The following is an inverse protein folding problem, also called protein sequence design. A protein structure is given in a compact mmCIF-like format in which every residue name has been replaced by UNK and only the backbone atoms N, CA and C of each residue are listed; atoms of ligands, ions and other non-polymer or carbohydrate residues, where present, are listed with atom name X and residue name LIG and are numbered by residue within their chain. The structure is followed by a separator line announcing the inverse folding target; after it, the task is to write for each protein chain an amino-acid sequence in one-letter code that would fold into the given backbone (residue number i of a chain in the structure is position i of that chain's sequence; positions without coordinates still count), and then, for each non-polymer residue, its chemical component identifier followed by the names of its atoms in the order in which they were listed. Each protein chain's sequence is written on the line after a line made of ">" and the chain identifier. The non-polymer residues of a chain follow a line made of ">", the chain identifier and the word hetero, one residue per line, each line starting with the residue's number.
data_IF_913348081835
#
_entry.id   IF_913348081835
#
_cell.length_a   1.000
_cell.length_b   1.000
_cell.length_c   1.000
_cell.angle_alpha   90.00
_cell.angle_beta   90.00
_cell.angle_gamma   90.00
#
_symmetry.space_group_name_H-M   'P 1'
#
loop_
_entity.id
_entity.type
_entity.pdbx_description
1 polymer ?
#
# COMPACT_ATOMS: atom_id res chain seq x y z
N UNK A 1 34.87 40.61 -11.90
CA UNK A 1 34.72 39.43 -11.88
C UNK A 1 34.76 38.38 -11.17
N UNK A 2 35.05 38.54 -9.78
CA UNK A 2 35.15 37.67 -8.58
C UNK A 2 33.61 38.18 -7.93
N UNK A 3 32.40 38.84 -7.79
CA UNK A 3 31.41 39.23 -7.39
C UNK A 3 30.66 37.71 -8.30
N UNK A 4 30.52 37.48 -9.85
CA UNK A 4 29.71 36.51 -10.36
C UNK A 4 30.02 35.06 -10.12
N UNK A 5 31.44 34.69 -9.29
CA UNK A 5 32.29 33.58 -9.06
C UNK A 5 30.64 33.33 -7.67
N UNK A 6 30.92 34.41 -6.87
CA UNK A 6 30.33 34.81 -5.27
C UNK A 6 28.80 33.99 -5.23
N UNK A 7 28.09 34.71 -6.44
CA UNK A 7 26.88 34.37 -6.81
C UNK A 7 26.70 32.97 -7.22
N UNK A 8 27.24 32.61 -7.97
CA UNK A 8 26.96 31.31 -8.84
C UNK A 8 27.44 30.40 -7.95
N UNK A 9 28.02 30.11 -6.59
CA UNK A 9 28.34 29.21 -5.43
C UNK A 9 26.83 29.46 -4.27
N UNK A 10 26.58 30.86 -4.14
CA UNK A 10 25.59 30.93 -3.59
C UNK A 10 23.54 30.36 -4.15
N UNK A 11 23.57 30.40 -5.44
CA UNK A 11 22.95 29.70 -6.03
C UNK A 11 22.74 27.90 -5.43
N UNK A 12 24.39 27.71 -5.79
CA UNK A 12 24.70 26.13 -5.89
C UNK A 12 24.19 25.37 -4.11
N UNK A 13 24.67 26.00 -3.18
CA UNK A 13 23.96 26.14 -2.08
C UNK A 13 22.88 25.66 -1.66
N UNK A 14 22.27 26.73 -2.12
CA UNK A 14 20.79 27.11 -1.72
C UNK A 14 19.47 26.25 -2.61
N UNK A 15 19.98 25.58 -3.87
CA UNK A 15 19.34 24.45 -4.36
C UNK A 15 20.05 23.23 -3.56
N UNK A 16 20.63 23.00 -3.03
CA UNK A 16 21.54 21.68 -2.19
C UNK A 16 20.71 21.85 -0.61
N UNK A 17 20.37 22.82 -0.11
CA UNK A 17 19.42 22.73 1.21
C UNK A 17 18.13 22.80 0.82
N UNK A 18 17.45 22.82 -0.01
CA UNK A 18 16.53 22.57 -0.63
C UNK A 18 15.91 21.19 -1.06
N UNK A 19 17.20 20.55 -1.37
CA UNK A 19 16.69 19.13 -1.91
C UNK A 19 17.02 18.35 -1.08
N UNK A 20 17.51 18.53 0.34
CA UNK A 20 18.24 17.68 1.26
C UNK A 20 16.07 18.15 2.48
N UNK A 21 16.14 19.35 2.49
CA UNK A 21 14.79 19.77 2.81
C UNK A 21 13.56 18.64 2.60
N UNK A 22 13.61 18.48 1.24
CA UNK A 22 12.21 17.74 0.96
C UNK A 22 12.72 16.23 1.32
N UNK A 23 13.57 15.12 1.34
CA UNK A 23 13.65 13.86 2.05
C UNK A 23 13.58 13.68 3.73
N UNK A 24 13.35 14.92 4.31
CA UNK A 24 13.04 14.65 5.84
C UNK A 24 12.00 14.71 5.97
N UNK A 25 11.13 15.36 5.34
CA UNK A 25 9.53 15.51 5.68
C UNK A 25 8.81 14.81 5.43
N UNK A 26 9.47 13.60 4.34
CA UNK A 26 8.12 12.72 4.16
C UNK A 26 9.24 11.22 5.06
N UNK A 27 10.15 11.25 5.66
CA UNK A 27 10.93 10.80 7.11
C UNK A 27 10.37 10.64 8.38
N UNK A 28 9.66 11.92 8.39
CA UNK A 28 9.68 11.99 10.05
C UNK A 28 8.15 12.09 10.51
N UNK A 29 7.11 11.25 9.39
CA UNK A 29 5.85 11.13 9.97
C UNK A 29 5.87 10.05 11.12
N UNK A 30 6.17 10.62 12.05
CA UNK A 30 6.03 9.16 13.60
C UNK A 30 4.19 9.18 13.41
N UNK A 31 3.62 8.05 13.34
CA UNK A 31 2.55 7.47 13.60
C UNK A 31 2.01 7.75 14.95
N UNK A 32 1.57 9.06 15.20
CA UNK A 32 0.85 8.64 16.86
C UNK A 32 0.64 8.08 17.79
N UNK A 33 -0.31 6.69 17.12
CA UNK A 33 -0.52 5.86 17.43
C UNK A 33 -0.56 4.60 16.97
N UNK A 34 -0.34 3.38 17.09
CA UNK A 34 -0.25 2.42 16.53
C UNK A 34 -1.58 1.52 16.61
N UNK A 35 -1.66 1.65 15.32
CA UNK A 35 -3.23 1.31 14.38
C UNK A 35 -3.11 -0.02 14.41
N UNK A 36 -1.95 -0.91 14.74
CA UNK A 36 -2.42 -2.66 14.49
C UNK A 36 -2.93 -3.54 13.38
N UNK A 37 -2.40 -2.27 12.05
CA UNK A 37 -2.73 -2.90 10.64
C UNK A 37 -2.65 -4.33 10.52
N UNK A 38 -3.29 -5.39 10.49
CA UNK A 38 -3.18 -6.35 9.86
C UNK A 38 -2.86 -7.04 8.33
N UNK A 39 -2.24 -7.67 7.98
CA UNK A 39 -2.46 -8.53 6.20
C UNK A 39 -3.45 -9.88 6.73
N UNK A 40 -4.69 -9.64 5.84
CA UNK A 40 -5.12 -10.85 5.74
C UNK A 40 -5.12 -11.78 4.46
N UNK A 41 -4.61 -10.96 3.64
CA UNK A 41 -4.57 -11.84 1.88
C UNK A 41 -4.24 -10.92 1.31
N UNK A 42 -2.89 -10.73 0.79
CA UNK A 42 -3.01 -10.28 -0.70
C UNK A 42 -2.51 -10.89 -1.84
N UNK A 43 -2.92 -11.15 -3.05
CA UNK A 43 -2.56 -12.17 -3.87
C UNK A 43 -2.32 -11.12 -5.63
N UNK A 44 -1.77 -11.83 -6.34
CA UNK A 44 -1.93 -11.08 -7.87
C UNK A 44 -2.58 -12.24 -8.81
N UNK A 45 -3.69 -12.29 -9.47
CA UNK A 45 -4.46 -13.33 -10.09
C UNK A 45 -3.81 -12.69 -12.03
N UNK A 46 -2.55 -12.53 -11.95
CA UNK A 46 -2.13 -12.08 -13.51
C UNK A 46 -2.79 -10.43 -14.27
N UNK A 47 -3.98 -10.09 -13.69
CA UNK A 47 -4.52 -8.82 -14.39
C UNK A 47 -4.89 -7.83 -12.97
N UNK A 48 -5.45 -8.49 -11.97
CA UNK A 48 -5.40 -7.27 -10.39
C UNK A 48 -4.71 -7.82 -9.18
N UNK A 49 -4.47 -7.15 -8.74
CA UNK A 49 -3.98 -7.38 -7.53
C UNK A 49 -4.84 -7.42 -6.41
N UNK A 50 -5.46 -8.54 -5.84
CA UNK A 50 -6.44 -8.42 -4.29
C UNK A 50 -5.91 -8.15 -3.36
N UNK A 51 -6.43 -7.49 -2.13
CA UNK A 51 -5.78 -7.52 -0.96
C UNK A 51 -7.21 -6.91 0.02
N UNK A 52 -6.56 -7.57 1.17
CA UNK A 52 -7.80 -7.52 2.41
C UNK A 52 -6.88 -7.64 3.72
N UNK A 53 -7.40 -6.30 4.59
CA UNK A 53 -6.92 -5.43 5.35
C UNK A 53 -7.80 -5.68 6.42
N UNK A 54 -7.26 -5.80 7.77
CA UNK A 54 -7.70 -5.79 9.12
C UNK A 54 -7.35 -4.66 9.80
N UNK A 55 -8.46 -3.71 10.71
CA UNK A 55 -7.61 -2.42 10.87
C UNK A 55 -7.88 -3.32 12.28
N UNK A 56 -6.80 -2.68 13.35
CA UNK A 56 -6.96 -2.90 14.90
C UNK A 56 -8.09 -2.29 15.71
N UNK A 57 -7.97 -2.21 16.64
CA UNK A 57 -9.26 -1.22 17.53
C UNK A 57 -9.06 -0.33 18.03
N UNK A 58 -7.72 0.47 18.05
CA UNK A 58 -7.10 1.59 18.38
C UNK A 58 -7.93 2.87 17.99
N UNK A 59 -7.52 2.92 16.13
CA UNK A 59 -8.65 3.65 15.71
C UNK A 59 -9.46 3.22 14.27
N UNK A 60 -9.87 4.69 13.93
CA UNK A 60 -10.15 4.23 12.46
C UNK A 60 -9.04 4.51 11.76
N UNK A 61 -9.71 3.70 10.48
CA UNK A 61 -8.61 4.13 9.51
C UNK A 61 -9.79 4.93 8.08
N UNK A 62 -9.32 6.31 8.03
CA UNK A 62 -9.64 7.22 7.50
C UNK A 62 -9.19 7.21 5.70
N UNK A 63 -7.87 6.32 5.24
CA UNK A 63 -7.91 5.97 3.76
C UNK A 63 -6.84 5.16 3.97
N UNK A 64 -6.54 4.50 2.54
CA UNK A 64 -5.29 3.64 2.80
C UNK A 64 -4.33 4.28 1.21
N UNK A 65 -2.93 4.05 1.08
CA UNK A 65 -2.20 4.13 0.27
C UNK A 65 -1.47 2.73 -0.32
N UNK A 66 -1.33 2.31 -1.50
CA UNK A 66 -1.32 1.30 -2.12
C UNK A 66 -0.50 1.31 -2.86
N UNK A 67 0.94 0.94 -2.53
CA UNK A 67 2.45 1.54 -3.51
C UNK A 67 2.63 -0.66 -3.97
N UNK A 68 2.52 -0.11 -5.31
CA UNK A 68 2.92 -1.41 -6.05
C UNK A 68 4.03 -0.96 -6.73
N UNK A 69 5.38 -1.61 -6.36
CA UNK A 69 6.33 -1.97 -7.14
C UNK A 69 6.72 -3.10 -7.70
N UNK A 70 6.99 -2.29 -9.22
CA UNK A 70 7.09 -3.76 -10.09
C UNK A 70 8.63 -3.89 -10.34
N UNK A 71 9.01 -4.05 -11.80
CA UNK A 71 10.51 -3.82 -12.02
C UNK A 71 10.44 -3.21 -13.09
N UNK A 72 9.65 -2.71 -13.74
CA UNK A 72 10.16 -1.21 -14.26
C UNK A 72 9.77 -0.21 -13.69
N UNK A 73 8.23 0.31 -13.13
CA UNK A 73 7.81 1.20 -12.62
C UNK A 73 7.28 0.69 -10.97
N UNK A 74 6.86 2.19 -10.39
CA UNK A 74 6.03 1.61 -9.60
C UNK A 74 4.87 2.66 -9.36
N UNK A 75 3.65 1.96 -9.20
CA UNK A 75 2.43 2.81 -9.26
C UNK A 75 1.76 2.91 -7.69
N UNK A 76 1.48 4.24 -6.99
CA UNK A 76 0.68 4.14 -5.90
C UNK A 76 -0.70 5.00 -6.55
N UNK A 77 -1.58 4.28 -5.38
CA UNK A 77 -3.13 4.40 -5.43
C UNK A 77 -3.65 5.01 -4.19
N UNK A 78 -4.02 6.05 -3.88
CA UNK A 78 -4.74 6.15 -2.85
C UNK A 78 -6.11 6.55 -2.62
N UNK A 79 -6.54 5.89 -1.15
CA UNK A 79 -8.10 5.32 -1.28
C UNK A 79 -8.59 6.62 0.00
N UNK A 80 -8.80 7.74 -0.55
CA UNK A 80 -9.17 9.28 0.71
C UNK A 80 -10.47 9.17 1.24
N UNK A 81 -11.61 8.08 0.53
CA UNK A 81 -12.74 8.62 0.64
C UNK A 81 -13.26 7.12 1.67
N UNK A 82 -12.03 6.33 2.16
CA UNK A 82 -12.44 4.88 3.02
C UNK A 82 -12.21 5.07 3.96
N UNK A 83 -13.38 4.61 4.50
CA UNK A 83 -13.73 4.50 6.54
C UNK A 83 -13.49 2.78 6.46
N UNK A 84 -12.57 2.36 7.64
CA UNK A 84 -12.40 0.98 8.46
C UNK A 84 -12.49 1.29 9.62
N UNK A 85 -13.86 1.24 10.29
CA UNK A 85 -14.04 0.60 11.22
C UNK A 85 -12.83 0.05 12.10
N UNK A 86 -13.07 0.45 13.48
CA UNK A 86 -12.01 -0.21 14.27
C UNK A 86 -12.37 -1.85 14.53
N UNK A 87 -11.05 -2.51 14.30
CA UNK A 87 -11.51 -3.98 14.14
C UNK A 87 -12.29 -4.46 12.99
N UNK A 88 -12.25 -3.60 11.91
CA UNK A 88 -13.00 -3.59 10.60
C UNK A 88 -12.14 -4.93 9.33
N UNK A 89 -12.77 -4.98 8.62
CA UNK A 89 -11.94 -5.37 7.29
C UNK A 89 -12.29 -5.38 6.37
N UNK A 90 -11.63 -4.42 5.32
CA UNK A 90 -11.37 -3.75 3.92
C UNK A 90 -10.57 -4.63 3.10
N UNK A 91 -11.55 -4.81 1.82
CA UNK A 91 -11.10 -5.68 0.67
C UNK A 91 -11.40 -4.74 -0.11
N UNK A 92 -10.11 -5.11 -1.16
CA UNK A 92 -10.83 -4.56 -2.62
C UNK A 92 -9.42 -5.05 -3.81
N UNK A 93 -9.41 -4.87 -4.80
CA UNK A 93 -8.87 -5.21 -6.05
C UNK A 93 -7.95 -4.13 -6.83
N UNK A 94 -7.22 -4.01 -7.30
CA UNK A 94 -6.25 -3.02 -8.20
C UNK A 94 -5.92 -3.18 -9.13
N UNK A 95 -6.27 -3.02 -10.41
CA UNK A 95 -5.62 -3.69 -11.34
C UNK A 95 -4.26 -2.75 -12.01
N UNK A 96 -3.58 -4.13 -12.49
CA UNK A 96 -2.36 -3.66 -12.08
C UNK A 96 -1.72 -4.66 -13.72
N UNK A 97 -1.34 -4.09 -14.66
CA UNK A 97 -0.63 -4.58 -15.83
C UNK A 97 1.11 -4.88 -16.02
N UNK A 98 1.19 -6.40 -15.58
CA UNK A 98 2.58 -6.62 -15.87
C UNK A 98 3.36 -6.55 -17.17
N UNK A 99 2.60 -6.16 -18.04
CA UNK A 99 2.97 -5.56 -19.57
C UNK A 99 3.89 -4.11 -19.50
N UNK A 100 3.05 -3.04 -18.46
CA UNK A 100 3.44 -1.77 -18.49
C UNK A 100 4.52 -1.52 -17.04
N UNK A 101 4.12 -2.36 -16.03
CA UNK A 101 4.80 -2.37 -14.88
C UNK A 101 5.75 -3.27 -14.48
N UNK A 102 6.13 -4.51 -15.42
CA UNK A 102 6.88 -5.17 -14.93
C UNK A 102 6.52 -5.98 -13.77
N UNK A 103 7.50 -7.07 -13.37
CA UNK A 103 6.89 -8.09 -12.08
C UNK A 103 6.72 -7.41 -11.03
N UNK A 104 5.88 -7.77 -10.12
CA UNK A 104 5.67 -7.07 -8.58
C UNK A 104 6.83 -7.64 -7.79
N UNK A 105 7.70 -6.86 -7.39
CA UNK A 105 8.73 -7.07 -5.99
C UNK A 105 8.12 -7.04 -4.96
N UNK A 106 7.18 -5.74 -4.79
CA UNK A 106 6.73 -5.53 -3.47
C UNK A 106 5.17 -4.31 -3.56
N UNK A 107 4.33 -4.99 -2.47
CA UNK A 107 3.50 -4.14 -1.97
C UNK A 107 3.30 -3.28 -0.89
N UNK A 108 3.29 -2.40 -1.22
CA UNK A 108 3.44 -1.59 0.21
C UNK A 108 1.87 -1.18 0.78
N UNK A 109 0.97 -1.40 1.78
CA UNK A 109 -0.02 -0.46 2.22
C UNK A 109 -0.24 0.13 3.21
N UNK A 110 -0.13 1.13 3.36
CA UNK A 110 0.59 2.40 4.42
C UNK A 110 -1.61 2.99 4.77
N UNK A 111 -1.27 2.82 6.00
CA UNK A 111 -2.57 3.38 6.73
C UNK A 111 -2.66 4.73 6.83
N UNK A 112 -3.83 5.48 6.09
CA UNK A 112 -3.67 7.21 6.87
C UNK A 112 -4.91 7.18 7.38
N UNK A 113 -4.89 8.06 8.77
CA UNK A 113 -6.07 8.04 9.65
C UNK A 113 -6.17 9.46 10.05
N UNK A 114 -7.17 10.02 10.97
CA UNK A 114 -7.26 11.09 11.18
C UNK A 114 -7.52 11.58 12.72
N UNK A 115 -6.84 12.43 13.25
CA UNK A 115 -6.74 12.82 14.32
C UNK A 115 -6.82 14.11 14.63
N UNK A 116 -7.59 14.77 15.73
CA UNK A 116 -7.27 15.94 16.07
C UNK A 116 -7.74 16.76 14.53
N UNK A 117 -8.66 16.80 13.63
CA UNK A 117 -9.25 16.93 12.35
C UNK A 117 -7.77 17.14 11.34
N UNK A 118 -6.62 16.45 11.95
CA UNK A 118 -5.48 16.62 10.77
C UNK A 118 -5.15 14.88 10.20
N UNK A 119 -5.16 14.93 8.79
CA UNK A 119 -4.35 13.17 8.43
C UNK A 119 -3.49 13.59 8.14
N UNK A 120 -2.97 11.63 8.63
CA UNK A 120 -1.63 11.59 9.34
C UNK A 120 -1.50 10.33 8.31
N UNK A 121 -0.42 9.95 7.41
CA UNK A 121 -0.04 8.83 6.90
C UNK A 121 0.96 8.23 8.17
N UNK A 122 0.62 7.45 8.01
CA UNK A 122 1.50 6.22 8.76
C UNK A 122 2.14 5.12 8.06
N UNK A 123 3.17 5.38 7.75
CA UNK A 123 4.08 5.18 6.77
C UNK A 123 4.63 3.33 7.59
N UNK A 124 5.32 4.27 8.49
CA UNK A 124 6.13 2.73 9.89
C UNK A 124 5.45 1.42 10.16
N UNK A 125 3.87 2.06 10.30
CA UNK A 125 2.88 0.74 10.32
C UNK A 125 2.42 0.25 8.98
N UNK A 126 3.11 0.51 7.88
CA UNK A 126 2.36 0.00 6.17
C UNK A 126 3.12 -1.24 6.49
N UNK A 127 1.73 -2.20 5.64
CA UNK A 127 1.84 -3.70 5.60
C UNK A 127 2.95 -3.54 4.16
N UNK A 128 4.30 -4.67 4.13
CA UNK A 128 4.88 -4.12 3.23
C UNK A 128 4.92 -6.10 2.96
N UNK A 129 4.99 -6.69 1.63
CA UNK A 129 4.78 -7.76 0.99
C UNK A 129 5.64 -7.76 0.10
N UNK A 130 6.91 -7.96 -0.16
CA UNK A 130 7.90 -8.96 -0.90
C UNK A 130 7.92 -10.15 -1.84
N UNK A 131 8.09 -9.99 -2.81
CA UNK A 131 8.03 -11.85 -3.39
C UNK A 131 6.55 -12.40 -3.45
N UNK A 132 5.53 -11.53 -4.53
CA UNK A 132 4.32 -11.71 -4.35
C UNK A 132 4.18 -13.05 -5.02
N UNK A 133 4.15 -14.56 -4.84
CA UNK A 133 3.72 -15.57 -4.97
C UNK A 133 2.31 -16.10 -4.69
N UNK A 134 1.19 -15.70 -5.37
CA UNK A 134 -0.12 -16.94 -5.21
C UNK A 134 0.14 -18.30 -3.94
N UNK A 135 0.46 -18.12 -2.84
CA UNK A 135 0.52 -19.24 -2.03
C UNK A 135 -0.74 -19.84 -2.06
N UNK A 136 -1.00 -20.82 -3.04
CA UNK A 136 -2.25 -21.62 -2.92
C UNK A 136 -1.97 -22.32 -1.78
N UNK A 137 -2.96 -21.93 -0.90
CA UNK A 137 -3.77 -22.83 0.22
C UNK A 137 -4.94 -24.13 -0.87
N UNK A 138 -3.97 -24.85 -0.87
CA UNK A 138 -4.33 -26.79 -1.43
C UNK A 138 -5.54 -26.88 0.07
N UNK A 139 -6.50 -26.43 -0.83
CA UNK A 139 -7.37 -26.74 -0.08
C UNK A 139 -7.40 -27.89 -0.84
N UNK A 140 -7.58 -29.16 0.10
CA UNK A 140 -7.49 -30.48 0.11
C UNK A 140 -9.06 -30.52 -0.54
N UNK A 141 -9.81 -30.31 -1.93
CA UNK A 141 -11.11 -30.93 -2.48
C UNK A 141 -10.48 -31.88 -3.11
N UNK A 142 -11.19 -33.06 -3.51
CA UNK A 142 -11.06 -34.41 -4.40
C UNK A 142 -10.89 -34.00 -5.42
N UNK A 143 -9.63 -35.22 -6.09
CA UNK A 143 -9.64 -35.36 -7.02
C UNK A 143 -11.06 -35.55 -8.16
N UNK A 144 -10.48 -34.68 -9.24
CA UNK A 144 -11.20 -34.57 -10.64
C UNK A 144 -11.32 -33.38 -11.20
N UNK A 145 -10.55 -33.05 -12.87
CA UNK A 145 -10.43 -31.80 -13.18
C UNK A 145 -9.25 -30.98 -12.87
N UNK A 146 -7.99 -31.61 -13.74
CA UNK A 146 -6.96 -31.17 -14.09
C UNK A 146 -7.02 -30.27 -15.31
N UNK A 147 -7.64 -29.53 -15.30
CA UNK A 147 -7.08 -27.94 -16.81
C UNK A 147 -7.19 -26.33 -16.08
N UNK A 148 -6.67 -26.13 -16.24
CA UNK A 148 -6.66 -24.57 -15.63
C UNK A 148 -6.30 -24.31 -14.02
N UNK A 149 -5.04 -24.19 -13.81
CA UNK A 149 -4.83 -23.34 -12.74
C UNK A 149 -4.97 -21.92 -12.87
N UNK A 150 -6.29 -21.61 -12.66
CA UNK A 150 -6.70 -20.14 -12.36
C UNK A 150 -6.25 -20.16 -11.09
N UNK A 151 -5.58 -18.71 -10.32
CA UNK A 151 -5.13 -18.22 -9.42
C UNK A 151 -6.24 -18.04 -8.67
N UNK A 152 -7.14 -18.71 -8.16
CA UNK A 152 -8.80 -18.55 -7.13
C UNK A 152 -7.86 -17.71 -5.95
N UNK A 153 -8.12 -16.45 -6.25
CA UNK A 153 -8.13 -15.76 -4.78
C UNK A 153 -9.84 -16.34 -4.49
N UNK A 154 -9.97 -16.68 -3.38
CA UNK A 154 -11.26 -17.42 -3.01
C UNK A 154 -12.16 -16.42 -2.56
N UNK A 155 -12.58 -15.56 -3.23
CA UNK A 155 -13.87 -14.22 -3.37
C UNK A 155 -15.01 -14.44 -2.70
N UNK A 156 -14.90 -15.92 -2.16
CA UNK A 156 -16.22 -16.28 -1.51
C UNK A 156 -15.87 -15.97 0.01
N UNK A 157 -14.70 -15.95 0.76
CA UNK A 157 -14.69 -15.26 2.11
C UNK A 157 -14.76 -13.70 2.03
N UNK A 158 -14.89 -13.24 1.12
CA UNK A 158 -14.78 -11.36 0.85
C UNK A 158 -16.06 -11.14 0.90
N UNK A 159 -17.23 -11.71 0.50
CA UNK A 159 -18.88 -11.19 0.21
C UNK A 159 -19.30 -11.73 1.54
N UNK A 160 -19.10 -11.73 2.72
CA UNK A 160 -19.44 -12.31 3.77
C UNK A 160 -19.87 -11.19 5.10
N UNK A 161 -18.95 -9.81 4.71
CA UNK A 161 -18.46 -8.93 5.57
C UNK A 161 -19.63 -7.85 4.90
N UNK A 162 -19.86 -7.33 3.77
CA UNK A 162 -20.50 -6.22 3.32
C UNK A 162 -22.25 -6.25 3.47
N UNK A 163 -22.83 -6.79 4.77
CA UNK A 163 -24.05 -6.28 4.80
C UNK A 163 -24.50 -6.36 6.33
N UNK A 164 -24.14 -5.22 7.06
CA UNK A 164 -25.19 -5.03 7.81
C UNK A 164 -24.82 -3.45 8.43
N UNK A 165 -26.17 -2.63 7.73
CA UNK A 165 -25.54 -1.09 7.64
C UNK A 165 -25.78 -0.77 9.56
#
# INVERSE_FOLDING_TARGET
>A
MATLLLISFGVALGVFFTNLGRAQVEESAICPINIDLREQTICFNGAEIVFSVQNGINTEITGLIVSVIGTEEAKTIEFSDLAISKGGVYSNSIPYDPTTFGQIRQIKISPKISLYDEQHICIEQAITKENIQCNQKKEYYTRENYSAARCKCNLKDIKATALNP
#
